data_IF_698020779073
#
_entry.id   IF_698020779073
#
_cell.length_a   1.000
_cell.length_b   1.000
_cell.length_c   1.000
_cell.angle_alpha   90.00
_cell.angle_beta   90.00
_cell.angle_gamma   90.00
#
_symmetry.space_group_name_H-M   'P 1'
#
loop_
_entity.id
_entity.type
_entity.pdbx_description
1 polymer ?
#
# COMPACT_ATOMS: atom_id res chain seq x y z
N UNK A 1 -4.27 24.38 -19.45
CA UNK A 1 -3.57 23.84 -18.38
C UNK A 1 -3.81 23.90 -17.16
N UNK A 2 -3.58 22.91 -16.06
CA UNK A 2 -3.72 22.95 -15.15
C UNK A 2 -2.67 23.69 -13.88
N UNK A 3 -3.05 24.02 -12.74
CA UNK A 3 -1.80 24.10 -12.01
C UNK A 3 -1.22 22.83 -11.69
N UNK A 4 -1.95 22.01 -11.15
CA UNK A 4 -1.78 20.60 -10.38
C UNK A 4 -2.60 19.54 -11.18
N UNK A 5 -1.80 18.21 -11.39
CA UNK A 5 -1.97 17.06 -11.55
C UNK A 5 -2.08 16.36 -10.36
N UNK A 6 -3.76 15.91 -9.75
CA UNK A 6 -3.20 14.85 -8.76
C UNK A 6 -3.42 13.36 -9.51
N UNK A 7 -2.70 11.95 -9.25
CA UNK A 7 -2.35 10.55 -9.57
C UNK A 7 -2.95 9.65 -8.77
N UNK A 8 -4.14 9.12 -8.74
CA UNK A 8 -4.77 8.40 -7.73
C UNK A 8 -5.21 9.17 -6.92
N UNK A 9 -6.50 8.16 -6.16
CA UNK A 9 -7.85 8.71 -5.55
C UNK A 9 -8.01 7.77 -4.20
N UNK A 10 -6.82 6.90 -3.79
CA UNK A 10 -6.86 6.75 -2.30
C UNK A 10 -7.00 8.08 -1.39
N UNK A 11 -6.30 7.05 0.36
CA UNK A 11 -6.63 8.30 0.99
C UNK A 11 -5.82 9.80 0.91
N UNK A 12 -4.37 9.49 0.35
CA UNK A 12 -3.40 10.25 -0.23
C UNK A 12 -4.00 11.60 -1.39
N UNK A 13 -4.37 10.63 -2.28
CA UNK A 13 -4.83 11.54 -3.57
C UNK A 13 -6.29 12.32 -2.88
N UNK A 14 -6.64 11.71 -2.23
CA UNK A 14 -8.10 12.28 -1.42
C UNK A 14 -7.77 13.64 -0.59
N UNK A 15 -6.74 13.79 0.23
CA UNK A 15 -6.34 14.82 0.85
C UNK A 15 -5.95 15.76 0.46
N UNK A 16 -4.99 15.46 -0.99
CA UNK A 16 -4.52 16.73 -1.45
C UNK A 16 -5.73 16.88 -2.48
N UNK A 17 -6.00 16.51 -2.91
CA UNK A 17 -7.68 17.16 -3.61
C UNK A 17 -8.39 17.72 -2.60
N UNK A 18 -8.81 17.63 -1.67
CA UNK A 18 -9.59 18.43 -0.44
C UNK A 18 -8.67 20.20 -0.31
N UNK A 19 -7.43 19.55 -0.16
CA UNK A 19 -6.49 20.86 0.21
C UNK A 19 -6.34 21.64 -1.48
N UNK A 20 -6.38 20.96 -2.52
CA UNK A 20 -5.76 21.92 -3.79
C UNK A 20 -7.26 22.60 -3.91
N UNK A 21 -8.55 22.25 -3.63
CA UNK A 21 -10.04 22.72 -3.54
C UNK A 21 -10.15 24.01 -2.79
N UNK A 22 -9.75 23.63 -1.79
CA UNK A 22 -9.91 24.72 -0.83
C UNK A 22 -8.58 25.97 -1.15
N UNK A 23 -7.71 25.97 -1.39
CA UNK A 23 -6.58 26.69 -2.00
C UNK A 23 -6.90 26.84 -3.39
N UNK A 24 -7.87 26.86 -3.49
CA UNK A 24 -8.19 27.31 -5.39
C UNK A 24 -7.30 26.94 -6.19
N UNK A 25 -6.31 26.01 -6.74
CA UNK A 25 -5.57 25.64 -7.38
C UNK A 25 -6.59 24.83 -8.48
N UNK A 26 -6.30 25.26 -9.89
CA UNK A 26 -6.75 24.44 -11.01
C UNK A 26 -6.02 23.17 -10.67
N UNK A 27 -6.87 22.38 -10.91
CA UNK A 27 -6.74 20.88 -10.56
C UNK A 27 -7.57 19.89 -11.27
N UNK A 28 -6.74 18.73 -11.20
CA UNK A 28 -7.09 17.67 -11.91
C UNK A 28 -7.22 16.45 -11.24
N UNK A 29 -7.68 15.72 -10.57
CA UNK A 29 -7.34 14.73 -10.43
C UNK A 29 -8.20 13.70 -11.03
N UNK A 30 -7.31 12.68 -11.62
CA UNK A 30 -6.99 11.14 -12.29
C UNK A 30 -6.82 9.95 -11.30
N UNK A 31 -8.11 9.37 -11.21
CA UNK A 31 -7.78 7.69 -11.17
C UNK A 31 -8.81 6.87 -11.75
N UNK A 32 -8.30 5.62 -11.54
CA UNK A 32 -8.92 4.03 -11.91
C UNK A 32 -9.77 4.23 -11.35
N UNK A 33 -9.98 3.81 -9.82
CA UNK A 33 -11.00 3.87 -8.83
C UNK A 33 -10.87 4.55 -7.78
N UNK A 34 -11.86 4.66 -6.89
CA UNK A 34 -11.71 5.73 -5.90
C UNK A 34 -11.42 4.74 -4.63
N UNK A 35 -10.60 4.93 -3.70
CA UNK A 35 -10.09 4.04 -1.64
C UNK A 35 -8.59 3.85 -1.93
N UNK A 36 -8.12 3.36 -3.38
CA UNK A 36 -7.03 2.71 -3.71
C UNK A 36 -7.11 1.09 -2.59
N UNK A 37 -6.23 0.89 -2.31
CA UNK A 37 -5.96 -0.51 -1.28
C UNK A 37 -7.27 -0.76 -0.37
N UNK A 38 -7.47 0.21 0.05
CA UNK A 38 -8.37 0.38 1.10
C UNK A 38 -9.95 -0.57 0.92
N UNK A 39 -10.37 -0.37 -0.35
CA UNK A 39 -11.66 -1.26 -0.43
C UNK A 39 -11.63 -2.67 -0.51
N UNK A 40 -10.67 -3.49 -0.46
CA UNK A 40 -10.86 -4.93 0.07
C UNK A 40 -10.51 -5.20 1.33
N UNK A 41 -10.98 -4.07 2.01
CA UNK A 41 -11.13 -4.47 3.66
C UNK A 41 -12.42 -4.64 3.73
N UNK A 42 -12.89 -5.67 4.35
CA UNK A 42 -13.92 -5.74 5.36
C UNK A 42 -14.14 -4.52 5.99
N UNK A 43 -13.25 -4.33 7.14
CA UNK A 43 -13.26 -4.05 8.58
C UNK A 43 -11.70 -2.89 8.30
N UNK A 44 -11.73 -1.55 8.56
CA UNK A 44 -10.70 -0.85 9.33
C UNK A 44 -11.64 -0.24 10.47
N UNK A 45 -10.41 -0.53 11.19
CA UNK A 45 -10.57 0.26 12.89
C UNK A 45 -9.10 1.19 13.24
N UNK A 46 -8.55 1.06 12.05
CA UNK A 46 -7.19 1.86 12.67
C UNK A 46 -7.47 3.42 11.48
N UNK A 47 -8.43 4.07 10.63
CA UNK A 47 -8.90 5.31 10.54
C UNK A 47 -9.04 6.55 11.45
N UNK A 48 -8.23 7.37 11.61
CA UNK A 48 -9.33 8.44 12.76
C UNK A 48 -10.33 8.74 12.25
N UNK A 49 -11.13 8.81 13.34
CA UNK A 49 -12.72 9.78 13.19
C UNK A 49 -13.22 8.78 13.09
N UNK A 50 -12.95 6.99 12.82
CA UNK A 50 -13.81 5.70 12.70
C UNK A 50 -13.44 4.75 13.46
N UNK A 51 -14.41 4.30 14.32
CA UNK A 51 -14.20 3.25 15.01
C UNK A 51 -14.54 1.75 14.31
N UNK A 52 -14.45 2.05 13.35
CA UNK A 52 -15.16 0.85 12.51
C UNK A 52 -15.24 1.53 11.08
N UNK A 53 -15.15 1.07 10.16
CA UNK A 53 -15.74 1.13 8.99
C UNK A 53 -14.67 0.31 7.75
N UNK A 54 -16.27 -0.16 6.82
CA UNK A 54 -15.71 -1.00 5.57
C UNK A 54 -14.68 -0.35 4.67
N UNK A 55 -13.54 -0.96 3.88
CA UNK A 55 -13.04 -0.03 2.60
C UNK A 55 -13.80 0.36 1.73
N UNK A 56 -15.11 -0.29 1.30
CA UNK A 56 -16.28 0.64 0.35
C UNK A 56 -16.70 1.52 0.84
N UNK A 57 -16.97 1.74 2.12
CA UNK A 57 -17.95 2.99 2.64
C UNK A 57 -16.62 4.08 3.31
N UNK A 58 -15.83 3.65 3.19
CA UNK A 58 -14.25 4.61 3.47
C UNK A 58 -14.38 5.24 1.98
N UNK A 59 -14.65 4.62 1.05
CA UNK A 59 -13.95 5.37 -0.57
C UNK A 59 -14.88 6.01 -1.01
N UNK A 60 -16.09 5.42 -0.26
CA UNK A 60 -17.53 6.73 -0.92
C UNK A 60 -17.58 7.37 0.00
N UNK A 61 -16.90 7.64 1.17
CA UNK A 61 -16.47 8.71 1.80
C UNK A 61 -15.47 9.70 1.75
N UNK A 62 -14.44 9.44 1.15
CA UNK A 62 -13.55 9.75 0.44
C UNK A 62 -14.12 10.45 -0.75
N UNK A 63 -14.94 10.19 -1.59
CA UNK A 63 -15.49 10.69 -2.96
C UNK A 63 -16.55 11.86 -2.28
N UNK A 64 -17.36 11.62 -1.88
CA UNK A 64 -18.09 12.27 -1.11
C UNK A 64 -17.69 13.86 -0.56
N UNK A 65 -16.38 13.57 0.12
CA UNK A 65 -15.56 14.98 0.83
C UNK A 65 -15.15 15.63 -0.40
N UNK A 66 -14.46 14.65 -1.45
CA UNK A 66 -13.93 15.74 -2.64
C UNK A 66 -15.06 16.43 -3.44
N UNK A 67 -16.26 15.80 -4.14
CA UNK A 67 -17.44 16.03 -4.65
C UNK A 67 -18.19 17.48 -3.65
N UNK A 68 -17.91 17.59 -2.26
CA UNK A 68 -18.50 18.71 -1.44
C UNK A 68 -17.50 19.61 -1.41
N UNK A 69 -15.89 19.08 -1.70
CA UNK A 69 -14.91 20.15 -1.90
C UNK A 69 -14.36 21.02 -3.06
N UNK A 70 -14.90 20.70 -3.82
CA UNK A 70 -14.31 20.66 -5.40
C UNK A 70 -14.23 21.94 -6.09
N UNK A 71 -15.64 22.54 -5.88
CA UNK A 71 -15.98 24.03 -6.06
C UNK A 71 -15.40 23.91 -7.62
N UNK A 72 -15.11 25.20 -8.30
CA UNK A 72 -15.27 25.16 -9.61
C UNK A 72 -13.54 25.10 -10.11
N UNK A 73 -13.24 25.07 -8.87
CA UNK A 73 -11.32 24.33 -9.27
C UNK A 73 -10.68 23.12 -9.28
N UNK A 74 -11.59 21.59 -8.60
CA UNK A 74 -11.25 21.09 -8.72
C UNK A 74 -11.98 20.00 -9.67
N UNK A 75 -11.44 19.62 -10.91
CA UNK A 75 -11.97 18.44 -12.10
C UNK A 75 -11.80 17.31 -11.02
N UNK A 76 -12.60 16.28 -11.52
CA UNK A 76 -12.39 14.44 -10.83
C UNK A 76 -12.71 13.86 -11.98
N UNK A 77 -11.68 12.92 -12.61
CA UNK A 77 -11.88 11.61 -13.30
C UNK A 77 -11.74 11.01 -13.19
N UNK A 78 -12.47 10.02 -13.03
CA UNK A 78 -12.58 8.36 -12.32
C UNK A 78 -12.62 7.32 -13.85
N UNK A 79 -11.99 6.15 -13.52
CA UNK A 79 -11.61 5.35 -15.06
C UNK A 79 -10.92 5.70 -15.56
N UNK A 80 -10.13 6.67 -15.37
CA UNK A 80 -8.60 7.10 -16.53
C UNK A 80 -7.79 6.36 -15.12
N UNK A 81 -6.59 5.91 -16.21
CA UNK A 81 -5.49 5.33 -16.00
C UNK A 81 -4.65 6.53 -16.64
N UNK A 82 -3.71 7.15 -15.86
CA UNK A 82 -2.17 7.28 -15.81
C UNK A 82 -1.00 6.48 -16.29
N UNK A 83 -0.84 6.40 -18.27
CA UNK A 83 0.17 6.23 -18.61
C UNK A 83 1.88 6.45 -19.08
N UNK A 84 1.88 7.83 -18.75
CA UNK A 84 3.73 8.51 -18.84
C UNK A 84 2.94 9.62 -18.19
N UNK A 85 4.11 9.97 -17.88
CA UNK A 85 4.46 11.78 -17.31
C UNK A 85 5.40 12.28 -18.09
N UNK A 86 5.48 13.05 -18.76
CA UNK A 86 6.59 13.78 -19.68
C UNK A 86 6.89 15.24 -18.90
N UNK A 87 8.39 15.84 -18.99
CA UNK A 87 8.75 16.90 -19.06
C UNK A 87 8.98 17.65 -20.59
N UNK A 88 7.66 18.75 -20.53
CA UNK A 88 8.12 19.61 -21.91
C UNK A 88 8.64 21.00 -21.45
N UNK A 89 9.60 21.03 -21.10
CA UNK A 89 10.28 23.18 -20.65
C UNK A 89 9.98 23.05 -19.25
N UNK A 90 8.92 23.72 -18.93
CA UNK A 90 8.63 24.64 -17.92
C UNK A 90 7.12 23.82 -17.43
N UNK A 91 6.91 22.79 -17.73
CA UNK A 91 5.32 22.14 -17.82
C UNK A 91 5.50 20.79 -17.73
N UNK A 92 4.83 20.12 -17.39
CA UNK A 92 4.31 18.33 -17.56
C UNK A 92 3.00 18.08 -18.33
N UNK A 93 3.65 16.90 -19.34
CA UNK A 93 2.20 16.44 -19.85
C UNK A 93 2.06 14.84 -19.52
N UNK A 94 0.59 14.59 -18.98
CA UNK A 94 0.92 13.62 -18.85
C UNK A 94 -0.70 12.50 -19.49
N UNK A 95 -0.23 11.46 -20.35
CA UNK A 95 -0.89 10.59 -21.02
C UNK A 95 -1.71 9.91 -20.02
N UNK A 96 -2.94 9.69 -20.38
CA UNK A 96 -3.77 8.62 -20.00
C UNK A 96 -4.50 7.64 -20.99
N UNK A 97 -5.47 7.30 -20.59
CA UNK A 97 -5.96 6.07 -21.28
C UNK A 97 -7.82 7.28 -21.44
N UNK A 98 -7.66 8.45 -21.10
CA UNK A 98 -9.10 9.42 -21.51
C UNK A 98 -8.78 11.01 -22.28
N UNK A 99 -7.07 10.62 -22.76
CA UNK A 99 -6.31 11.85 -23.54
C UNK A 99 -5.13 12.20 -22.96
N UNK A 100 -4.72 13.39 -23.26
CA UNK A 100 -3.41 13.66 -22.58
C UNK A 100 -3.51 15.49 -22.05
N UNK A 101 -3.19 15.44 -20.58
CA UNK A 101 -3.43 16.41 -19.92
C UNK A 101 -1.93 17.14 -19.56
N UNK A 102 -2.23 19.20 -19.98
CA UNK A 102 -0.81 19.59 -19.16
C UNK A 102 -0.99 19.91 -17.97
N UNK A 103 -0.12 20.33 -17.21
CA UNK A 103 0.04 20.96 -15.86
C UNK A 103 1.24 21.61 -15.39
N UNK A 104 1.53 22.39 -14.67
CA UNK A 104 2.57 22.97 -13.94
C UNK A 104 3.08 21.77 -12.45
N UNK A 105 2.56 21.28 -12.43
CA UNK A 105 3.18 20.13 -11.18
C UNK A 105 2.38 19.37 -11.18
N UNK A 106 3.20 17.87 -10.84
CA UNK A 106 2.13 16.88 -10.64
C UNK A 106 2.68 16.39 -9.57
N UNK A 107 1.42 15.84 -8.26
CA UNK A 107 1.88 14.93 -7.15
C UNK A 107 1.11 13.73 -7.10
N UNK A 108 1.78 12.99 -7.21
CA UNK A 108 1.36 11.00 -7.44
C UNK A 108 1.21 10.50 -6.12
N UNK A 109 0.14 9.95 -6.02
CA UNK A 109 -0.44 9.40 -5.06
C UNK A 109 -1.21 7.99 -5.57
N UNK A 110 -0.19 6.89 -6.37
CA UNK A 110 -0.65 5.94 -6.95
C UNK A 110 -0.71 4.78 -5.88
N UNK A 111 -0.04 4.89 -4.90
CA UNK A 111 -0.02 3.66 -3.89
C UNK A 111 0.97 2.53 -4.00
N UNK A 112 0.62 1.56 -3.73
CA UNK A 112 1.15 0.42 -3.90
C UNK A 112 0.14 -0.84 -4.10
N UNK A 113 0.54 -1.91 -4.53
CA UNK A 113 -0.51 -3.18 -5.09
C UNK A 113 0.70 -4.61 -3.87
N UNK A 114 -0.01 -5.05 -3.89
CA UNK A 114 0.73 -6.29 -2.56
C UNK A 114 0.60 -7.41 -3.76
N UNK A 115 1.71 -7.87 -3.97
CA UNK A 115 2.30 -8.74 -4.30
C UNK A 115 1.32 -10.24 -3.80
N UNK A 116 0.19 -10.72 -4.51
CA UNK A 116 -0.24 -11.45 -4.24
C UNK A 116 0.57 -13.43 -4.17
N UNK A 117 -0.03 -14.29 -3.06
CA UNK A 117 0.18 -15.55 -3.24
C UNK A 117 -0.06 -16.27 -4.55
N UNK A 118 0.98 -16.87 -5.29
CA UNK A 118 0.19 -17.58 -6.71
C UNK A 118 0.17 -19.31 -6.46
N UNK A 119 0.43 -19.88 -5.54
CA UNK A 119 -0.05 -21.06 -4.87
C UNK A 119 -1.82 -21.54 -5.59
N UNK A 120 -1.57 -23.03 -5.43
CA UNK A 120 -3.18 -23.40 -5.63
C UNK A 120 -3.96 -23.23 -3.95
N UNK A 121 -5.18 -22.52 -4.29
CA UNK A 121 -5.91 -22.19 -3.49
C UNK A 121 -5.71 -20.28 -2.56
N UNK A 122 -4.60 -19.78 -2.99
CA UNK A 122 -4.37 -18.58 -2.57
C UNK A 122 -5.57 -17.39 -3.79
N UNK A 123 -6.30 -17.74 -4.52
CA UNK A 123 -7.11 -16.87 -5.06
C UNK A 123 -8.59 -17.27 -4.36
N UNK A 124 -8.35 -18.42 -4.47
CA UNK A 124 -10.08 -18.83 -3.55
C UNK A 124 -10.20 -18.32 -2.26
N UNK A 125 -9.02 -18.46 -1.24
CA UNK A 125 -9.48 -17.75 0.24
C UNK A 125 -8.51 -16.42 -0.22
N UNK A 126 -8.35 -15.73 -0.95
CA UNK A 126 -8.21 -14.10 -0.96
C UNK A 126 -9.12 -13.39 -0.13
N UNK A 127 -8.80 -12.40 1.45
CA UNK A 127 -9.66 -12.06 1.59
C UNK A 127 -10.72 -13.43 2.25
N UNK A 128 -10.36 -14.67 2.56
CA UNK A 128 -10.63 -15.47 3.30
C UNK A 128 -9.91 -16.32 4.28
N UNK A 129 -9.24 -15.42 5.09
CA UNK A 129 -8.17 -16.33 5.83
C UNK A 129 -6.53 -15.92 5.53
N UNK A 130 -6.82 -15.31 4.36
CA UNK A 130 -5.67 -14.72 3.80
C UNK A 130 -5.72 -13.60 3.76
N UNK A 131 -4.36 -12.98 4.71
CA UNK A 131 -4.44 -11.32 4.74
C UNK A 131 -3.25 -10.86 4.40
N UNK A 132 -3.24 -9.42 3.88
CA UNK A 132 -2.06 -8.32 4.09
C UNK A 132 -1.36 -7.61 4.82
N UNK A 133 -2.44 -7.39 5.53
CA UNK A 133 -2.38 -6.39 6.92
C UNK A 133 -2.22 -6.90 8.39
N UNK A 134 -1.50 -6.97 9.25
CA UNK A 134 -1.54 -7.75 10.42
C UNK A 134 -2.54 -6.50 11.85
N UNK A 135 -1.58 -5.26 10.98
CA UNK A 135 -2.16 -4.12 11.60
C UNK A 135 -3.90 -3.81 11.49
N UNK A 136 -4.59 -4.20 10.44
CA UNK A 136 -6.03 -4.33 10.12
C UNK A 136 -6.74 -5.55 10.39
N UNK A 137 -6.19 -6.44 9.99
CA UNK A 137 -7.34 -7.83 10.19
C UNK A 137 -6.80 -8.93 11.30
N UNK A 138 -5.39 -8.53 12.00
CA UNK A 138 -5.17 -9.40 13.43
C UNK A 138 -5.97 -9.83 14.39
N UNK A 139 -6.36 -8.41 14.91
CA UNK A 139 -7.14 -8.84 15.79
C UNK A 139 -8.47 -9.95 15.62
N UNK A 140 -8.82 -9.93 14.30
CA UNK A 140 -9.62 -11.33 13.99
C UNK A 140 -9.61 -12.56 14.53
N UNK A 141 -8.04 -12.55 13.97
CA UNK A 141 -7.80 -13.91 14.78
C UNK A 141 -6.79 -13.98 15.85
N UNK A 142 -7.74 -13.32 17.00
CA UNK A 142 -7.20 -13.50 18.63
C UNK A 142 -7.44 -15.21 19.07
N UNK A 143 -6.73 -15.13 19.31
CA UNK A 143 -6.44 -16.92 19.84
C UNK A 143 -6.37 -17.83 18.89
N UNK A 144 -6.06 -17.57 17.83
CA UNK A 144 -6.37 -18.89 16.82
C UNK A 144 -4.68 -18.79 16.15
N UNK A 145 -4.48 -19.98 15.29
CA UNK A 145 -3.14 -20.81 15.21
C UNK A 145 -3.10 -19.79 13.60
N UNK A 146 -1.81 -19.27 13.32
CA UNK A 146 -2.02 -18.42 12.10
C UNK A 146 -0.33 -18.64 11.19
N UNK A 147 0.00 -18.12 10.56
CA UNK A 147 0.67 -18.39 9.16
C UNK A 147 1.61 -16.88 9.19
N UNK A 148 2.61 -16.42 8.80
CA UNK A 148 3.04 -15.62 8.01
C UNK A 148 4.02 -15.75 7.11
N UNK A 149 4.16 -15.56 5.73
CA UNK A 149 4.78 -16.09 4.67
C UNK A 149 5.54 -14.36 4.32
N UNK A 150 6.74 -15.15 4.34
CA UNK A 150 8.17 -13.94 4.24
C UNK A 150 8.83 -13.99 5.13
N UNK A 151 9.93 -14.32 4.95
CA UNK A 151 11.24 -13.75 6.47
C UNK A 151 12.03 -12.67 6.32
N UNK A 152 11.93 -11.07 5.55
CA UNK A 152 12.07 -10.05 5.73
C UNK A 152 11.50 -9.01 6.91
N UNK A 153 11.80 -8.09 7.11
CA UNK A 153 11.67 -6.70 8.10
C UNK A 153 9.60 -7.10 8.46
N UNK A 154 8.83 -6.75 6.95
CA UNK A 154 7.68 -6.68 7.31
C UNK A 154 7.13 -8.33 8.02
N UNK A 155 7.66 -8.98 7.37
CA UNK A 155 7.36 -10.32 7.63
C UNK A 155 7.59 -10.63 9.15
N UNK A 156 8.64 -10.76 10.47
CA UNK A 156 8.63 -10.92 11.05
C UNK A 156 8.50 -9.80 12.26
N UNK A 157 7.55 -8.16 11.99
CA UNK A 157 7.00 -6.98 12.22
C UNK A 157 5.54 -7.53 12.61
N UNK A 158 5.18 -8.38 11.54
CA UNK A 158 3.86 -9.24 11.42
C UNK A 158 3.81 -10.16 12.47
N UNK A 159 4.81 -10.90 12.56
CA UNK A 159 4.77 -11.82 13.48
C UNK A 159 4.80 -11.43 14.78
N UNK A 160 5.51 -10.26 15.24
CA UNK A 160 5.68 -10.14 16.02
C UNK A 160 4.67 -9.25 16.66
N UNK A 161 3.59 -8.60 15.94
CA UNK A 161 2.51 -7.73 15.94
C UNK A 161 0.85 -8.95 16.02
N UNK A 162 1.57 -10.29 15.73
CA UNK A 162 0.31 -11.23 16.09
C UNK A 162 0.25 -12.11 16.82
N UNK A 163 1.73 -12.09 17.82
CA UNK A 163 2.43 -12.98 18.59
C UNK A 163 1.24 -11.92 19.93
N UNK A 164 0.93 -11.24 20.02
CA UNK A 164 0.23 -10.01 20.97
C UNK A 164 -0.91 -10.92 21.72
N UNK A 165 -1.64 -11.52 20.22
CA UNK A 165 -2.91 -12.08 20.83
C UNK A 165 -3.37 -13.11 20.18
N UNK A 166 -2.76 -14.16 19.04
CA UNK A 166 -2.65 -14.99 18.53
C UNK A 166 -2.10 -16.58 19.37
N UNK A 167 -2.60 -17.30 18.89
CA UNK A 167 -2.07 -18.50 19.96
C UNK A 167 -1.23 -19.04 19.92
N UNK A 168 -0.55 -19.03 18.35
CA UNK A 168 0.34 -19.48 17.89
C UNK A 168 1.16 -18.90 16.46
N UNK A 169 1.96 -18.38 16.25
CA UNK A 169 2.65 -17.79 14.70
C UNK A 169 3.43 -18.49 14.00
N UNK A 170 3.51 -19.45 12.82
CA UNK A 170 4.49 -19.96 12.15
C UNK A 170 4.87 -19.30 11.20
N UNK A 171 6.04 -18.64 11.14
CA UNK A 171 6.33 -18.10 9.89
C UNK A 171 7.39 -19.18 8.58
N UNK A 172 6.43 -18.92 7.46
CA UNK A 172 7.26 -19.60 6.53
C UNK A 172 8.29 -18.91 5.69
N UNK A 173 9.66 -18.83 5.17
CA UNK A 173 10.38 -18.54 4.29
C UNK A 173 11.07 -19.35 3.68
N UNK A 174 11.33 -18.86 2.06
CA UNK A 174 11.80 -19.46 0.98
C UNK A 174 13.31 -20.05 1.16
N UNK A 175 13.88 -19.07 2.34
CA UNK A 175 15.66 -19.27 1.84
C UNK A 175 15.85 -19.53 3.35
N UNK A 176 17.22 -20.30 3.44
CA UNK A 176 17.89 -20.92 4.63
C UNK A 176 18.11 -19.91 6.09
N UNK A 177 18.49 -18.48 5.31
CA UNK A 177 18.75 -16.96 5.91
C UNK A 177 17.53 -16.18 5.84
N UNK A 178 17.04 -15.30 7.03
CA UNK A 178 16.37 -14.45 6.86
C UNK A 178 16.84 -12.53 6.21
N UNK A 179 15.98 -11.98 5.87
CA UNK A 179 16.70 -10.91 5.48
C UNK A 179 16.16 -9.53 6.19
N UNK A 180 15.41 -10.03 7.92
CA UNK A 180 15.11 -8.88 8.38
C UNK A 180 16.09 -8.29 9.38
N UNK A 181 16.34 -7.46 9.89
CA UNK A 181 16.94 -7.15 11.24
C UNK A 181 16.81 -7.79 12.54
N UNK A 182 18.44 -8.32 12.34
CA UNK A 182 18.94 -9.31 13.16
C UNK A 182 18.39 -9.00 14.55
N UNK A 183 18.30 -8.47 15.23
CA UNK A 183 17.52 -7.52 16.87
C UNK A 183 16.20 -7.95 16.65
N UNK A 184 15.67 -7.81 15.60
CA UNK A 184 13.94 -8.14 16.05
C UNK A 184 13.91 -9.29 15.06
N UNK A 185 14.56 -10.21 14.48
CA UNK A 185 14.54 -11.66 14.45
C UNK A 185 14.92 -12.44 15.70
N UNK A 186 15.80 -11.97 16.65
CA UNK A 186 16.33 -12.83 17.71
C UNK A 186 15.24 -12.81 18.80
N UNK A 187 14.77 -11.19 18.91
CA UNK A 187 13.80 -10.66 20.00
C UNK A 187 12.60 -11.89 19.38
N UNK A 188 12.12 -11.84 18.51
CA UNK A 188 10.68 -12.27 17.74
C UNK A 188 10.86 -14.01 18.19
N UNK A 189 11.65 -14.82 17.51
CA UNK A 189 12.41 -16.15 18.17
C UNK A 189 12.34 -16.63 19.38
N UNK A 190 12.59 -15.37 19.69
CA UNK A 190 12.18 -16.11 21.67
C UNK A 190 11.13 -16.29 22.48
N UNK A 191 10.42 -15.84 21.53
CA UNK A 191 8.55 -15.78 22.08
C UNK A 191 8.44 -17.41 21.92
N UNK A 192 8.14 -17.79 23.15
CA UNK A 192 7.50 -19.47 23.29
C UNK A 192 6.34 -20.13 22.11
N UNK A 193 5.05 -18.74 21.45
CA UNK A 193 4.58 -19.00 20.49
C UNK A 193 4.95 -18.98 19.29
N UNK A 194 5.99 -18.62 18.67
CA UNK A 194 6.67 -18.45 17.73
C UNK A 194 7.12 -19.42 17.30
N UNK A 195 6.86 -20.24 15.80
CA UNK A 195 7.19 -21.09 15.46
C UNK A 195 7.82 -20.40 13.72
N UNK A 196 9.31 -21.31 12.97
CA UNK A 196 10.08 -20.41 12.20
C UNK A 196 10.33 -21.94 11.27
N UNK A 197 9.87 -21.58 9.92
CA UNK A 197 10.34 -22.53 9.32
C UNK A 197 11.15 -22.01 7.86
N UNK A 198 12.56 -21.96 8.02
CA UNK A 198 13.35 -21.12 7.19
C UNK A 198 13.42 -22.31 5.52
N UNK A 199 14.07 -22.15 4.37
CA UNK A 199 14.36 -23.11 3.66
C UNK A 199 13.09 -24.54 3.00
N UNK A 200 11.70 -23.50 2.93
CA UNK A 200 10.15 -24.25 2.62
C UNK A 200 9.63 -23.04 1.86
N UNK A 201 9.16 -23.99 0.44
CA UNK A 201 8.48 -23.47 -0.29
C UNK A 201 7.00 -23.60 0.35
N UNK A 202 5.70 -22.24 -0.18
CA UNK A 202 4.59 -22.93 0.30
C UNK A 202 4.14 -23.42 -1.00
N UNK A 203 3.11 -24.64 -1.03
CA UNK A 203 2.93 -25.38 -2.24
C UNK A 203 1.57 -24.78 -2.34
N UNK A 204 0.46 -25.48 -1.57
CA UNK A 204 -0.82 -24.43 -1.63
C UNK A 204 -1.29 -24.64 -0.27
N UNK A 205 -2.86 -24.15 -0.30
CA UNK A 205 -3.54 -23.61 0.89
C UNK A 205 -4.60 -23.91 0.67
N UNK A 206 -5.22 -24.74 2.14
CA UNK A 206 -6.34 -25.67 1.74
C UNK A 206 -7.36 -24.78 2.65
N UNK A 207 -8.91 -25.26 2.48
CA UNK A 207 -9.86 -24.90 3.47
C UNK A 207 -11.41 -25.30 2.81
N UNK A 208 -12.50 -24.61 3.12
CA UNK A 208 -14.09 -24.72 2.99
C UNK A 208 -14.34 -23.35 2.69
N UNK A 209 -14.42 -22.97 3.56
CA UNK A 209 -15.03 -21.42 3.50
C UNK A 209 -14.07 -20.53 3.76
N UNK A 210 -13.06 -20.51 4.49
CA UNK A 210 -12.29 -20.16 5.22
C UNK A 210 -11.15 -20.97 5.14
N UNK A 211 -9.72 -20.00 5.53
CA UNK A 211 -8.63 -21.06 5.20
C UNK A 211 -8.55 -21.78 6.42
N UNK A 212 -8.36 -23.13 6.62
CA UNK A 212 -7.86 -24.33 7.66
C UNK A 212 -6.80 -24.76 7.61
N UNK A 213 -5.90 -24.69 6.45
CA UNK A 213 -4.48 -25.24 6.64
C UNK A 213 -3.26 -24.87 5.25
N UNK A 214 -2.14 -25.23 4.91
CA UNK A 214 -1.57 -24.95 4.21
C UNK A 214 -0.53 -26.42 3.75
N UNK A 215 -0.02 -26.79 2.68
CA UNK A 215 0.81 -27.55 2.33
C UNK A 215 2.32 -26.63 1.86
N UNK A 216 3.35 -27.34 2.62
CA UNK A 216 4.66 -26.59 2.63
C UNK A 216 5.58 -28.02 1.97
N UNK A 217 6.99 -27.57 0.99
CA UNK A 217 7.81 -28.15 0.74
C UNK A 217 8.38 -27.49 1.31
N UNK A 218 9.55 -29.09 2.30
CA UNK A 218 10.80 -28.54 3.42
C UNK A 218 12.08 -28.90 2.64
N UNK A 219 12.61 -27.66 1.72
CA UNK A 219 13.93 -28.18 1.37
C UNK A 219 14.95 -28.73 1.94
N UNK A 220 14.94 -29.03 2.99
CA UNK A 220 15.51 -29.85 3.82
C UNK A 220 15.49 -31.22 4.05
N UNK A 221 14.40 -31.88 3.81
CA UNK A 221 13.99 -33.10 3.86
C UNK A 221 13.61 -33.72 2.31
N UNK A 222 13.37 -32.84 1.84
CA UNK A 222 13.02 -33.14 0.49
C UNK A 222 11.12 -33.43 0.20
N UNK A 223 10.39 -33.46 1.62
CA UNK A 223 9.02 -33.67 1.72
C UNK A 223 8.16 -32.63 1.83
N UNK A 224 7.40 -32.75 1.31
CA UNK A 224 5.95 -32.06 1.75
C UNK A 224 5.62 -32.55 3.14
N UNK A 225 4.82 -31.31 3.77
CA UNK A 225 4.33 -31.06 5.09
C UNK A 225 2.76 -30.27 4.75
N UNK A 226 1.64 -30.70 5.93
CA UNK A 226 0.73 -30.16 6.31
C UNK A 226 0.73 -29.11 7.20
N UNK A 227 0.74 -27.58 7.86
CA UNK A 227 0.30 -27.14 8.95
C UNK A 227 -1.13 -26.41 8.76
N UNK A 228 -2.12 -27.12 9.80
CA UNK A 228 -3.22 -26.16 10.62
C UNK A 228 -2.53 -24.66 10.71
N UNK A 229 -4.02 -24.20 10.30
CA UNK A 229 -3.76 -22.89 10.43
C UNK A 229 -5.15 -22.31 9.86
N UNK A 230 -5.81 -20.92 10.67
CA UNK A 230 -6.75 -20.55 10.50
C UNK A 230 -6.45 -18.96 9.26
N UNK A 231 -5.47 -18.46 9.50
CA UNK A 231 -4.91 -17.48 8.87
C UNK A 231 -3.99 -17.50 8.18
N UNK A 232 -3.45 -16.75 7.18
CA UNK A 232 -2.07 -16.44 6.80
C UNK A 232 -2.15 -15.00 6.10
N UNK A 233 -1.13 -14.55 6.61
CA UNK A 233 -0.58 -13.46 6.50
C UNK A 233 0.90 -13.07 5.73
N UNK A 234 0.51 -12.10 4.37
CA UNK A 234 1.63 -12.37 2.90
C UNK A 234 1.70 -11.42 3.21
N UNK A 235 3.27 -11.79 3.63
CA UNK A 235 4.54 -10.29 3.69
C UNK A 235 5.23 -10.89 2.76
N UNK A 236 5.42 -11.09 1.18
CA UNK A 236 6.32 -11.06 -0.34
C UNK A 236 6.44 -10.36 -0.96
N UNK A 237 6.45 -8.88 -0.45
CA UNK A 237 6.28 -7.65 -0.55
C UNK A 237 5.03 -6.86 -1.36
N UNK A 238 5.73 -5.53 -1.79
CA UNK A 238 4.83 -4.65 -2.32
C UNK A 238 5.34 -4.15 -3.80
N UNK A 239 4.62 -3.70 -4.60
CA UNK A 239 4.85 -3.29 -5.69
C UNK A 239 3.81 -1.66 -6.07
N UNK A 240 5.39 -0.87 -6.07
CA UNK A 240 4.86 0.85 -6.38
C UNK A 240 4.09 0.58 -7.47
N UNK A 241 2.92 1.43 -7.86
CA UNK A 241 2.68 1.77 -8.77
C UNK A 241 2.87 3.34 -9.08
N UNK A 242 4.21 3.04 -9.91
CA UNK A 242 5.36 4.01 -10.03
C UNK A 242 5.81 3.67 -12.09
N UNK A 243 4.92 3.01 -12.70
CA UNK A 243 5.78 3.04 -13.88
C UNK A 243 5.57 4.59 -14.86
N UNK A 244 4.71 5.03 -14.70
CA UNK A 244 4.42 5.80 -15.09
C UNK A 244 5.62 7.26 -15.03
N UNK A 245 6.35 7.16 -14.15
CA UNK A 245 7.29 8.10 -14.53
C UNK A 245 8.75 7.31 -14.07
N UNK A 246 8.67 5.97 -14.31
CA UNK A 246 10.16 5.53 -14.92
C UNK A 246 11.12 6.27 -15.99
N UNK A 247 12.44 6.74 -15.34
CA UNK A 247 13.39 7.89 -16.00
C UNK A 247 12.81 9.02 -15.61
N UNK A 248 11.72 9.69 -15.28
CA UNK A 248 11.95 10.92 -15.19
C UNK A 248 12.16 10.94 -13.93
N UNK A 249 12.27 10.33 -12.99
CA UNK A 249 12.49 10.90 -11.14
C UNK A 249 13.01 9.32 -10.53
N UNK A 250 13.74 9.79 -9.51
CA UNK A 250 14.69 8.57 -9.03
C UNK A 250 13.56 7.70 -8.30
N UNK A 251 13.98 6.39 -8.66
CA UNK A 251 13.30 5.51 -8.05
C UNK A 251 14.35 4.50 -6.86
N UNK A 252 14.27 3.86 -6.28
CA UNK A 252 14.80 3.24 -5.27
C UNK A 252 14.53 1.86 -5.97
N UNK A 253 15.91 1.05 -5.47
CA UNK A 253 15.87 -0.62 -6.19
C UNK A 253 14.73 -1.30 -6.21
N UNK A 254 13.48 -1.01 -5.52
CA UNK A 254 11.89 -1.46 -5.30
C UNK A 254 11.40 -0.86 -6.01
N UNK A 255 11.61 0.19 -6.78
CA UNK A 255 10.82 1.01 -7.57
C UNK A 255 9.79 1.64 -7.14
N UNK A 256 10.07 2.28 -5.85
CA UNK A 256 9.78 3.54 -5.03
C UNK A 256 10.24 4.47 -5.41
N UNK A 257 9.05 5.86 -5.31
CA UNK A 257 9.89 7.46 -5.74
C UNK A 257 10.45 7.40 -4.28
N UNK A 258 11.78 7.90 -4.92
CA UNK A 258 12.71 8.70 -3.35
C UNK A 258 11.96 10.06 -3.42
N UNK A 259 11.98 10.47 -1.81
CA UNK A 259 11.39 11.74 -1.71
C UNK A 259 12.11 12.20 -0.43
N UNK A 260 12.27 13.90 -0.69
CA UNK A 260 12.52 14.51 0.82
C UNK A 260 11.03 14.03 1.90
N UNK A 261 11.50 13.44 2.93
CA UNK A 261 10.14 13.22 4.16
C UNK A 261 9.93 14.18 4.83
N UNK A 262 10.29 15.38 4.72
CA UNK A 262 9.68 16.87 4.99
C UNK A 262 9.18 17.66 4.31
N UNK A 263 9.17 17.26 2.07
CA UNK A 263 8.36 18.40 1.81
C UNK A 263 7.49 17.46 0.72
N UNK A 264 7.92 15.86 0.40
CA UNK A 264 7.21 14.62 -0.19
C UNK A 264 7.76 15.42 -1.77
N UNK A 265 8.87 16.16 -1.99
CA UNK A 265 9.41 16.31 -3.57
C UNK A 265 10.05 15.42 -3.97
N UNK A 266 9.90 14.99 -5.26
CA UNK A 266 10.66 13.82 -5.98
C UNK A 266 11.79 14.70 -6.09
N UNK A 267 13.20 13.91 -6.91
CA UNK A 267 13.98 14.12 -7.69
C UNK A 267 14.06 15.52 -8.69
N UNK A 268 12.87 15.58 -9.32
CA UNK A 268 12.99 16.68 -10.25
C UNK A 268 12.01 17.80 -9.83
N UNK A 269 11.99 19.37 -9.95
CA UNK A 269 11.50 20.13 -9.59
C UNK A 269 10.07 20.21 -10.43
N UNK A 270 8.74 20.16 -9.64
CA UNK A 270 7.46 20.48 -10.36
C UNK A 270 6.98 18.75 -9.94
N UNK A 271 7.82 17.81 -9.62
CA UNK A 271 6.98 16.81 -9.02
C UNK A 271 7.02 16.14 -7.53
N UNK A 272 5.64 15.95 -6.74
CA UNK A 272 5.91 15.20 -6.08
C UNK A 272 5.22 13.69 -5.84
N UNK A 273 5.46 13.17 -4.59
CA UNK A 273 5.09 11.71 -4.45
C UNK A 273 4.81 11.45 -2.48
N UNK A 274 3.45 11.00 -2.42
CA UNK A 274 3.00 10.89 -1.43
C UNK A 274 1.97 9.16 -1.40
N UNK A 275 2.61 8.67 0.05
CA UNK A 275 1.64 7.51 0.54
C UNK A 275 3.00 6.72 -0.17
N UNK A 276 1.67 4.96 0.24
CA UNK A 276 2.60 3.87 -0.49
C UNK A 276 3.76 3.74 -1.86
N UNK A 277 3.47 4.54 -2.67
CA UNK A 277 4.46 4.48 -3.80
C UNK A 277 6.01 5.54 -3.53
N UNK A 278 5.65 6.11 -2.48
CA UNK A 278 7.14 6.59 -2.27
C UNK A 278 8.12 5.53 -1.12
N UNK A 279 9.46 5.70 -0.71
CA UNK A 279 10.49 5.07 -0.31
C UNK A 279 10.40 5.19 1.22
N UNK A 280 9.07 5.87 1.95
CA UNK A 280 8.84 5.84 3.38
C UNK A 280 8.94 4.48 3.97
N UNK A 281 9.33 4.33 5.27
CA UNK A 281 9.42 3.28 5.59
C UNK A 281 7.99 2.43 6.05
N UNK A 282 6.87 3.24 6.73
CA UNK A 282 5.92 3.02 7.10
C UNK A 282 4.32 3.35 6.01
N UNK A 283 3.73 2.23 5.87
CA UNK A 283 2.48 2.20 4.87
C UNK A 283 1.11 2.36 5.90
N UNK A 284 0.15 3.69 5.69
CA UNK A 284 -1.12 3.63 6.27
C UNK A 284 -1.66 4.53 5.99
N UNK A 285 -3.18 4.01 5.53
CA UNK A 285 -3.81 5.46 5.32
C UNK A 285 -3.67 6.79 5.42
N UNK A 286 -3.82 7.19 6.83
CA UNK A 286 -3.33 7.84 7.58
C UNK A 286 -2.20 8.79 7.17
N UNK A 287 -1.38 7.99 7.33
CA UNK A 287 0.19 8.30 6.94
C UNK A 287 0.29 8.75 5.10
N UNK A 288 -0.40 8.50 4.46
CA UNK A 288 -0.23 8.12 2.87
C UNK A 288 -1.14 9.85 2.68
N UNK A 289 -2.31 9.85 3.99
CA UNK A 289 -3.38 11.56 3.64
C UNK A 289 -1.95 12.02 4.69
N UNK A 290 -1.79 12.44 5.94
CA UNK A 290 -1.03 13.30 6.28
C UNK A 290 0.68 13.72 5.56
N UNK A 291 1.00 12.64 4.57
CA UNK A 291 2.00 13.33 3.25
C UNK A 291 1.90 13.97 2.26
N UNK A 292 0.64 13.54 1.75
CA UNK A 292 -0.14 14.40 0.43
C UNK A 292 -0.05 15.64 0.86
N UNK A 293 -0.68 15.76 2.71
CA UNK A 293 -1.77 17.43 3.20
C UNK A 293 0.53 17.91 2.99
N UNK A 294 1.33 17.69 3.42
CA UNK A 294 2.63 18.24 3.19
C UNK A 294 2.97 18.32 1.61
N UNK A 295 3.62 17.22 0.88
CA UNK A 295 3.06 18.20 -0.51
C UNK A 295 2.20 19.09 -0.98
N UNK A 296 1.22 18.87 -0.43
CA UNK A 296 0.51 20.00 -1.23
C UNK A 296 0.40 21.55 -0.66
N UNK A 297 1.21 21.52 0.69
CA UNK A 297 1.46 22.44 1.29
C UNK A 297 2.58 22.95 0.72
N UNK A 298 3.63 22.23 0.43
CA UNK A 298 5.45 22.77 0.02
C UNK A 298 5.20 22.89 -1.56
N UNK A 299 4.04 21.92 -2.33
CA UNK A 299 4.01 22.34 -3.66
C UNK A 299 2.86 23.87 -4.11
N UNK A 300 2.16 24.06 -3.08
CA UNK A 300 1.20 25.45 -3.31
C UNK A 300 2.18 26.43 -2.91
N UNK A 301 3.53 26.46 -2.14
CA UNK A 301 4.28 27.48 -1.76
C UNK A 301 5.25 27.79 -2.91
N UNK A 302 5.27 26.69 -3.53
CA UNK A 302 6.56 26.74 -5.07
C UNK A 302 5.27 27.18 -6.58
N UNK A 303 4.26 26.94 -6.01
CA UNK A 303 3.57 27.73 -7.04
C UNK A 303 3.24 29.15 -7.40
N UNK A 304 3.03 29.48 -5.83
CA UNK A 304 3.26 31.03 -5.56
C UNK A 304 5.01 31.80 -5.49
N UNK A 305 5.85 31.47 -5.80
CA UNK A 305 7.30 31.25 -5.61
C UNK A 305 7.86 31.83 -7.16
N UNK A 306 6.98 30.99 -8.22
CA UNK A 306 6.96 31.71 -9.41
C UNK A 306 5.75 32.50 -10.20
#
# INVERSE_FOLDING_TARGET
MYDLIIVGAGPGGTAAGVYAARKRLKTILLTAEFGGQSVVSEDIQNWIGFPSISGTALAESFKKHLETAKGDSLEVREGVYVNKITQNGDHFSVETSGGTFETRTVLITTGSHRRKLEVPGAKEFDNKGISYCASCDGPLFAGKDVAVIGGGNAGFETAAQLLAYCKSVTLLHKNPTYKADEITVQKVLANEHMHALPNVDLVSIQGDKFVSGLTYHDKATGKEKQLAVEAIFAEIGNIPTTEMVKGLVNLNDFGYITVDPKTQRASLPGIWAAGDCTDGLYHQNNIAAGDAVKALEDLYLYLKAK
#
